data_IF_025646811381
#
_entry.id   IF_025646811381
#
_cell.length_a   1.000
_cell.length_b   1.000
_cell.length_c   1.000
_cell.angle_alpha   90.00
_cell.angle_beta   90.00
_cell.angle_gamma   90.00
#
_symmetry.space_group_name_H-M   'P 1'
#
loop_
_entity.id
_entity.type
_entity.pdbx_description
1 polymer ?
#
# COMPACT_ATOMS: atom_id res chain seq x y z
N UNK A 1 18.99 8.36 7.69
CA UNK A 1 18.67 7.47 8.63
C UNK A 1 17.52 7.45 7.24
N UNK A 2 17.47 5.86 6.86
CA UNK A 2 16.34 5.61 6.44
C UNK A 2 15.22 5.25 6.77
N UNK A 3 13.45 5.42 6.36
CA UNK A 3 12.34 5.48 7.04
C UNK A 3 11.88 4.14 6.44
N UNK A 4 11.29 3.62 7.13
CA UNK A 4 10.58 2.40 6.61
C UNK A 4 8.67 2.79 5.98
N UNK A 5 8.84 3.24 4.83
CA UNK A 5 7.87 3.92 4.31
C UNK A 5 7.15 2.94 3.37
N UNK A 6 6.23 2.12 4.21
CA UNK A 6 5.23 1.03 3.74
C UNK A 6 4.68 1.82 2.56
N UNK A 7 4.20 2.76 2.66
CA UNK A 7 3.21 3.74 1.89
C UNK A 7 3.88 3.88 0.55
N UNK A 8 5.04 4.25 0.21
CA UNK A 8 6.09 4.31 -0.98
C UNK A 8 6.02 3.07 -1.38
N UNK A 9 6.58 2.12 -0.64
CA UNK A 9 6.97 0.77 -1.37
C UNK A 9 5.71 0.09 -1.58
N UNK A 10 4.39 0.41 -0.97
CA UNK A 10 3.27 -0.24 -1.55
C UNK A 10 2.78 0.53 -3.21
N UNK A 11 2.86 1.46 -3.37
CA UNK A 11 2.66 2.23 -4.21
C UNK A 11 3.88 2.32 -5.62
N UNK A 12 5.11 1.41 -5.26
CA UNK A 12 5.71 0.81 -6.33
C UNK A 12 5.53 -0.30 -6.36
N UNK A 13 4.65 -0.84 -5.86
CA UNK A 13 3.68 -2.20 -6.15
C UNK A 13 4.03 -3.41 -5.38
N UNK A 14 5.00 -3.31 -4.67
CA UNK A 14 5.53 -4.57 -3.31
C UNK A 14 3.91 -5.20 -3.23
N UNK A 15 4.28 -6.38 -2.61
CA UNK A 15 3.46 -7.44 -2.48
C UNK A 15 2.85 -7.41 -1.05
N UNK A 16 1.52 -7.43 -0.62
CA UNK A 16 1.27 -7.25 0.46
C UNK A 16 1.56 -8.01 1.50
N UNK A 17 1.59 -9.04 1.13
CA UNK A 17 2.37 -10.16 2.37
C UNK A 17 4.07 -10.00 2.07
N UNK A 18 4.62 -9.73 1.95
CA UNK A 18 6.04 -9.46 1.96
C UNK A 18 5.69 -7.69 2.86
N UNK A 19 5.36 -6.57 2.41
CA UNK A 19 5.00 -5.60 3.46
C UNK A 19 4.29 -6.14 4.52
N UNK A 20 3.26 -6.65 4.79
CA UNK A 20 3.03 -7.16 6.10
C UNK A 20 4.46 -7.87 6.92
N UNK A 21 4.79 -8.22 6.43
CA UNK A 21 6.23 -9.35 7.21
C UNK A 21 7.74 -7.80 7.24
N UNK A 22 8.04 -7.42 6.43
CA UNK A 22 8.54 -6.02 6.48
C UNK A 22 7.83 -5.10 7.49
N UNK A 23 6.55 -4.68 7.86
CA UNK A 23 6.09 -4.04 8.75
C UNK A 23 6.20 -4.62 10.49
N UNK A 24 6.30 -6.16 10.29
CA UNK A 24 6.61 -6.86 11.26
C UNK A 24 7.77 -6.88 12.04
N UNK A 25 9.16 -7.00 10.99
CA UNK A 25 9.90 -6.45 11.62
C UNK A 25 10.58 -5.26 11.60
N UNK A 26 10.27 -4.10 11.30
CA UNK A 26 9.98 -2.98 11.69
C UNK A 26 9.22 -2.24 12.89
N UNK A 27 8.27 -3.62 13.88
CA UNK A 27 7.95 -3.34 14.74
C UNK A 27 6.60 -2.52 14.50
N UNK A 28 6.28 -2.48 13.53
CA UNK A 28 4.79 -1.68 12.80
C UNK A 28 3.60 -2.48 13.05
N UNK A 29 2.35 -2.12 13.95
CA UNK A 29 1.01 -2.77 14.44
C UNK A 29 0.51 -3.01 12.83
N UNK A 30 -0.44 -3.37 13.08
CA UNK A 30 -1.21 -4.53 12.21
C UNK A 30 -2.27 -2.73 11.40
N UNK A 31 -2.85 -2.47 12.78
CA UNK A 31 -3.21 -1.38 12.53
C UNK A 31 -2.27 0.06 11.83
N UNK A 32 -1.68 0.10 11.90
CA UNK A 32 -0.23 1.35 11.46
C UNK A 32 -0.29 1.09 10.35
N UNK A 33 0.25 -0.70 9.98
CA UNK A 33 0.69 -1.06 8.65
C UNK A 33 -0.36 -0.62 8.04
N UNK A 34 -1.69 -0.76 8.02
CA UNK A 34 -2.89 -0.58 7.09
C UNK A 34 -3.11 1.33 6.95
N UNK A 35 -2.97 1.81 7.73
CA UNK A 35 -3.35 3.61 8.15
C UNK A 35 -2.13 3.74 6.80
N UNK A 36 -0.88 3.24 6.90
CA UNK A 36 0.22 3.72 6.66
C UNK A 36 0.20 3.26 4.96
N UNK A 37 -0.43 2.29 4.36
CA UNK A 37 -0.64 2.01 3.05
C UNK A 37 -1.89 3.47 2.54
N UNK A 38 -2.82 3.74 3.62
CA UNK A 38 -3.83 4.21 2.84
C UNK A 38 -3.16 5.82 2.60
N UNK A 39 -2.22 6.15 3.57
CA UNK A 39 -1.39 7.53 3.72
C UNK A 39 -0.51 7.47 2.75
N UNK A 40 -0.32 6.27 2.56
CA UNK A 40 1.07 6.41 0.74
C UNK A 40 0.06 6.38 -0.28
N UNK A 41 -1.02 5.71 -0.23
CA UNK A 41 -1.82 6.37 -1.66
C UNK A 41 -2.10 7.75 -1.77
N UNK A 42 -2.28 8.42 -1.02
CA UNK A 42 -2.60 10.10 -0.59
C UNK A 42 -1.80 10.52 -0.71
N UNK A 43 -0.37 10.41 -0.43
CA UNK A 43 1.21 10.67 -0.58
C UNK A 43 1.66 10.85 -2.15
N UNK A 44 1.52 9.88 -2.31
CA UNK A 44 2.04 8.91 -3.00
C UNK A 44 1.76 8.92 -4.74
N UNK A 45 0.23 9.21 -4.65
CA UNK A 45 -0.90 8.66 -5.65
C UNK A 45 -0.88 7.19 -5.90
N UNK A 46 -1.71 7.01 -7.19
CA UNK A 46 -2.14 5.37 -6.98
C UNK A 46 -1.55 4.48 -7.14
N UNK A 47 -1.38 3.32 -6.83
CA UNK A 47 -0.57 1.88 -7.15
C UNK A 47 -0.04 1.92 -8.58
N UNK A 48 1.29 2.55 -8.28
CA UNK A 48 1.95 2.91 -10.00
C UNK A 48 2.13 1.91 -11.23
N UNK A 49 2.52 0.55 -10.75
CA UNK A 49 2.70 -0.83 -11.42
C UNK A 49 2.36 -1.85 -10.44
N UNK A 50 2.30 -2.94 -11.39
CA UNK A 50 2.12 -4.41 -10.98
C UNK A 50 0.53 -5.10 -11.28
N UNK A 51 0.51 -6.71 -10.81
CA UNK A 51 -0.58 -6.83 -11.16
C UNK A 51 -1.93 -6.20 -10.32
N UNK A 52 -1.76 -5.64 -9.52
CA UNK A 52 -2.17 -4.72 -8.42
C UNK A 52 -2.62 -3.26 -8.50
N UNK A 53 -1.90 -2.63 -10.10
CA UNK A 53 -2.23 -1.59 -10.50
C UNK A 53 -3.97 -1.24 -10.50
N UNK A 54 -4.41 0.15 -9.43
CA UNK A 54 -5.46 0.10 -9.14
C UNK A 54 -5.97 0.90 -10.01
N UNK A 55 -7.21 -0.04 -11.43
CA UNK A 55 -7.85 0.58 -12.43
C UNK A 55 -9.19 1.56 -12.28
N UNK A 56 -9.63 1.75 -10.95
CA UNK A 56 -10.87 2.10 -10.68
C UNK A 56 -10.21 3.30 -9.72
N UNK A 57 -10.96 4.67 -9.62
CA UNK A 57 -10.95 5.99 -9.32
C UNK A 57 -11.59 5.73 -7.74
N UNK A 58 -11.54 6.32 -6.61
CA UNK A 58 -11.75 6.65 -5.34
C UNK A 58 -13.27 5.92 -5.47
N UNK A 59 -14.05 6.50 -6.63
CA UNK A 59 -15.43 6.43 -6.39
C UNK A 59 -16.38 5.26 -7.32
N UNK A 60 -15.66 4.65 -7.73
CA UNK A 60 -15.88 3.70 -9.17
C UNK A 60 -16.52 2.39 -8.33
N UNK A 61 -17.44 2.17 -8.32
CA UNK A 61 -18.12 0.69 -7.67
C UNK A 61 -17.93 -0.05 -8.42
N UNK A 62 -17.40 -0.89 -7.98
CA UNK A 62 -16.59 -2.01 -8.75
C UNK A 62 -17.79 -3.32 -8.98
N UNK A 63 -18.20 -3.20 -10.58
CA UNK A 63 -19.57 -4.22 -11.05
C UNK A 63 -18.47 -5.48 -10.93
N UNK A 64 -19.38 -6.31 -10.54
CA UNK A 64 -18.89 -8.11 -11.06
C UNK A 64 -18.15 -8.47 -11.11
N UNK A 65 -18.09 -9.83 -10.23
CA UNK A 65 -17.80 -11.18 -10.54
C UNK A 65 -18.78 -11.92 -10.20
#
# INVERSE_FOLDING_TARGET
VLEPDIGLLYVLGVNGQILMHFAAFCGIEWSDYLQRMRDGVKRHGPVRAGIYAMLSGVDEKVAGA
#
